data_IF_384872543857
#
_entry.id   IF_384872543857
#
_cell.length_a   1.000
_cell.length_b   1.000
_cell.length_c   1.000
_cell.angle_alpha   90.00
_cell.angle_beta   90.00
_cell.angle_gamma   90.00
#
_symmetry.space_group_name_H-M   'P 1'
#
loop_
_entity.id
_entity.type
_entity.pdbx_description
1 polymer ?
#
# COMPACT_ATOMS: atom_id res chain seq x y z
N UNK A 1 -14.86 -2.75 -1.49
CA UNK A 1 -14.33 -1.75 -0.51
C UNK A 1 -14.08 -0.30 -0.39
N UNK A 2 -13.92 -0.10 -2.21
CA UNK A 2 -13.85 1.41 -2.59
C UNK A 2 -14.95 2.17 -2.13
N UNK A 3 -16.54 1.32 -2.86
CA UNK A 3 -17.49 1.69 -2.84
C UNK A 3 -18.49 2.28 -1.30
N UNK A 4 -17.74 2.30 -0.44
CA UNK A 4 -18.38 2.22 0.79
C UNK A 4 -18.05 3.75 1.49
N UNK A 5 -18.21 4.62 1.91
CA UNK A 5 -18.25 6.12 1.77
C UNK A 5 -17.44 6.95 3.38
N UNK A 6 -17.31 5.08 4.18
CA UNK A 6 -16.96 5.51 5.36
C UNK A 6 -15.46 5.26 5.40
N UNK A 7 -14.82 4.66 4.01
CA UNK A 7 -13.17 4.30 4.02
C UNK A 7 -13.00 5.33 3.95
N UNK A 8 -12.00 5.60 4.83
CA UNK A 8 -10.91 7.11 4.77
C UNK A 8 -9.22 6.25 4.61
N UNK A 9 -8.85 5.13 4.94
CA UNK A 9 -7.68 5.25 4.00
C UNK A 9 -7.64 3.31 3.62
N UNK A 10 -6.57 2.73 3.23
CA UNK A 10 -6.54 1.25 2.70
C UNK A 10 -5.37 0.94 2.85
N UNK A 11 -5.36 -0.41 3.98
CA UNK A 11 -3.59 -1.00 4.20
C UNK A 11 -4.20 -2.25 3.21
N UNK A 12 -3.00 -2.19 2.87
CA UNK A 12 -2.91 -4.10 1.76
C UNK A 12 -1.94 -4.49 2.50
N UNK A 13 -1.99 -5.54 3.18
CA UNK A 13 -1.06 -6.26 4.13
C UNK A 13 -1.00 -7.79 2.82
N UNK A 14 0.45 -8.34 2.38
CA UNK A 14 0.24 -8.74 1.51
C UNK A 14 1.92 -9.79 1.85
N UNK A 15 1.82 -11.05 2.55
CA UNK A 15 3.16 -12.02 2.32
C UNK A 15 3.12 -12.55 1.39
N UNK A 16 4.02 -12.64 0.47
CA UNK A 16 4.60 -13.24 -0.65
C UNK A 16 5.12 -14.39 -0.81
N UNK A 17 4.58 -15.43 -0.27
CA UNK A 17 4.65 -16.64 -0.68
C UNK A 17 5.02 -17.31 -1.93
N UNK A 18 4.48 -17.65 -2.62
CA UNK A 18 5.07 -18.23 -3.88
C UNK A 18 5.29 -17.21 -5.42
N UNK A 19 4.55 -16.13 -4.64
CA UNK A 19 4.31 -14.85 -5.68
C UNK A 19 5.49 -13.79 -5.60
N UNK A 20 6.43 -13.35 -6.13
CA UNK A 20 7.43 -12.61 -5.58
C UNK A 20 6.84 -10.81 -5.57
N UNK A 21 7.33 -10.28 -4.59
CA UNK A 21 6.39 -8.80 -4.10
C UNK A 21 6.64 -7.74 -4.98
N UNK A 22 7.65 -8.15 -5.61
CA UNK A 22 7.59 -7.20 -6.94
C UNK A 22 6.68 -6.79 -8.19
N UNK A 23 6.48 -7.85 -8.25
CA UNK A 23 5.39 -8.27 -8.91
C UNK A 23 3.87 -7.87 -8.61
N UNK A 24 3.33 -8.10 -7.59
CA UNK A 24 2.54 -8.03 -6.64
C UNK A 24 2.58 -6.36 -6.42
N UNK A 25 3.76 -5.54 -6.10
CA UNK A 25 3.71 -3.96 -6.29
C UNK A 25 3.61 -3.24 -7.46
N UNK A 26 3.29 -4.02 -8.34
CA UNK A 26 3.23 -3.53 -9.79
C UNK A 26 1.45 -3.60 -10.33
N UNK A 27 1.07 -5.02 -9.46
CA UNK A 27 -0.27 -5.11 -10.07
C UNK A 27 -1.02 -4.45 -9.15
N UNK A 28 -0.38 -3.48 -7.95
CA UNK A 28 -1.00 -2.83 -6.55
C UNK A 28 -0.80 -1.23 -7.51
N UNK A 29 0.36 -0.83 -7.64
CA UNK A 29 0.05 0.09 -8.58
C UNK A 29 -0.92 0.33 -9.30
N UNK A 30 -0.68 -0.49 -10.80
CA UNK A 30 -1.44 -0.12 -12.08
C UNK A 30 -3.25 -0.42 -11.24
N UNK A 31 -3.36 -1.21 -10.39
CA UNK A 31 -4.90 -0.91 -10.00
C UNK A 31 -5.20 0.25 -9.12
N UNK A 32 -4.24 1.32 -8.10
CA UNK A 32 -4.19 2.00 -7.81
C UNK A 32 -4.73 3.17 -8.99
N UNK A 33 -3.97 3.20 -10.16
CA UNK A 33 -3.98 3.87 -11.26
C UNK A 33 -5.32 4.06 -11.59
N UNK A 34 -5.91 2.74 -12.37
CA UNK A 34 -6.64 2.26 -12.91
C UNK A 34 -8.41 2.73 -12.45
N UNK A 35 -8.16 2.25 -11.05
CA UNK A 35 -9.35 2.48 -9.78
C UNK A 35 -9.40 3.87 -9.89
N UNK A 36 -8.49 4.41 -9.90
CA UNK A 36 -8.39 6.23 -8.92
C UNK A 36 -8.63 6.28 -7.54
N UNK A 37 -8.03 5.84 -6.94
CA UNK A 37 -8.22 5.64 -5.12
C UNK A 37 -8.16 6.55 -4.70
N UNK A 38 -9.40 7.80 -4.12
CA UNK A 38 -8.94 8.55 -4.18
C UNK A 38 -8.59 9.09 -2.17
N UNK A 39 -8.13 7.86 -1.91
CA UNK A 39 -8.27 7.91 -0.54
C UNK A 39 -6.58 7.16 -0.36
N UNK A 40 -5.74 7.55 1.13
CA UNK A 40 -4.51 7.26 1.28
C UNK A 40 -4.25 5.90 1.01
N UNK A 41 -3.89 5.14 0.43
CA UNK A 41 -3.16 3.83 0.32
C UNK A 41 -1.70 3.70 1.11
N UNK A 42 -2.04 2.69 2.44
CA UNK A 42 -0.54 1.98 3.08
C UNK A 42 -0.53 0.23 2.32
N UNK A 43 0.85 0.08 1.99
CA UNK A 43 0.89 -1.17 1.49
C UNK A 43 2.46 -1.52 2.41
N UNK A 44 1.96 -3.12 2.65
CA UNK A 44 3.12 -3.77 3.09
C UNK A 44 2.97 -5.27 2.75
N UNK A 45 4.52 -5.35 1.86
CA UNK A 45 4.95 -6.44 1.18
C UNK A 45 6.17 -7.18 2.50
N UNK A 46 5.48 -8.70 2.79
CA UNK A 46 6.95 -9.94 2.35
C UNK A 46 6.77 -10.30 2.37
N UNK A 47 8.23 -10.78 1.99
CA UNK A 47 8.18 -12.64 1.47
C UNK A 47 9.67 -11.98 0.16
N UNK A 48 9.63 -13.19 -0.76
CA UNK A 48 11.08 -12.51 -1.96
C UNK A 48 10.59 -10.92 -2.47
N UNK A 49 12.04 -10.23 -2.92
CA UNK A 49 11.41 -8.90 -3.31
C UNK A 49 11.23 -8.55 -2.90
N UNK A 50 11.02 -8.00 -1.30
CA UNK A 50 9.82 -7.04 -1.08
C UNK A 50 10.60 -5.70 -0.95
N UNK A 51 12.07 -5.22 -0.34
CA UNK A 51 12.96 -4.20 -0.82
C UNK A 51 12.52 -3.55 -1.96
N UNK A 52 12.77 -4.53 -3.54
CA UNK A 52 12.55 -4.02 -4.60
C UNK A 52 10.81 -3.29 -4.66
N UNK A 53 10.07 -4.37 -4.05
CA UNK A 53 8.73 -3.91 -4.18
C UNK A 53 8.34 -2.40 -3.55
N UNK A 54 8.85 -2.62 -2.53
CA UNK A 54 8.96 -1.12 -1.77
C UNK A 54 9.65 0.11 -2.42
N UNK A 55 10.63 -0.20 -3.52
CA UNK A 55 11.40 1.19 -4.24
C UNK A 55 10.12 1.14 -5.53
N UNK A 56 9.61 0.25 -6.02
CA UNK A 56 8.71 0.55 -6.97
C UNK A 56 7.44 1.18 -6.39
N UNK A 57 6.98 0.80 -5.20
CA UNK A 57 5.47 1.47 -4.88
C UNK A 57 6.07 3.14 -4.13
N UNK A 58 7.49 3.16 -3.84
CA UNK A 58 8.28 4.48 -3.66
C UNK A 58 8.00 5.15 -4.52
N UNK A 59 8.46 4.68 -5.87
CA UNK A 59 8.80 5.70 -7.03
C UNK A 59 7.54 5.47 -8.27
N UNK A 60 6.26 5.69 -7.40
CA UNK A 60 5.13 5.02 -8.55
C UNK A 60 4.31 6.48 -8.64
N UNK A 61 4.94 7.72 -7.76
CA UNK A 61 4.10 8.87 -7.72
C UNK A 61 2.84 9.05 -7.39
N UNK A 62 2.31 7.95 -6.75
CA UNK A 62 0.83 7.55 -6.44
C UNK A 62 1.01 7.99 -4.86
N UNK A 63 -0.48 8.24 -4.22
CA UNK A 63 -0.47 8.48 -2.74
C UNK A 63 -0.43 6.91 -2.17
N UNK A 64 0.29 6.43 -2.32
CA UNK A 64 0.78 5.01 -1.87
C UNK A 64 1.45 5.13 -0.53
N UNK A 65 1.27 4.97 0.41
CA UNK A 65 2.77 5.01 1.15
C UNK A 65 3.25 3.41 1.67
N UNK A 66 4.50 2.98 1.13
CA UNK A 66 5.34 1.56 1.99
C UNK A 66 5.45 1.23 2.90
N UNK A 67 4.98 0.25 3.65
CA UNK A 67 5.57 -0.10 5.21
C UNK A 67 6.88 -1.33 5.55
N UNK A 68 7.09 -1.18 6.41
CA UNK A 68 8.27 -2.33 7.04
C UNK A 68 7.84 -3.33 7.70
N UNK A 69 6.70 -2.80 8.66
CA UNK A 69 6.55 -4.30 9.10
C UNK A 69 4.63 -3.78 9.25
N UNK A 70 4.21 -4.68 10.00
CA UNK A 70 2.60 -4.71 10.05
C UNK A 70 2.39 -3.33 11.58
N UNK A 71 3.03 -3.10 12.13
CA UNK A 71 3.41 -2.58 12.80
C UNK A 71 3.24 -0.39 12.87
N UNK A 72 4.23 -0.38 11.61
CA UNK A 72 4.99 0.27 10.91
C UNK A 72 3.60 0.77 10.00
N UNK A 73 2.75 -0.29 9.01
CA UNK A 73 1.91 0.10 8.42
C UNK A 73 0.28 0.17 9.19
N UNK A 74 0.07 -0.25 10.47
CA UNK A 74 -0.38 -0.17 11.38
C UNK A 74 -0.51 1.54 11.99
N UNK A 75 0.21 1.96 12.04
CA UNK A 75 0.44 3.33 12.45
C UNK A 75 0.28 4.15 11.57
N UNK A 76 0.68 4.21 10.33
CA UNK A 76 0.80 5.38 8.88
C UNK A 76 -0.89 5.44 8.53
N UNK A 77 -1.44 3.91 8.47
CA UNK A 77 -2.86 3.99 8.27
C UNK A 77 -3.37 4.88 9.12
N UNK A 78 -3.72 4.32 10.08
CA UNK A 78 -4.47 5.06 11.25
C UNK A 78 -4.01 7.03 11.07
N UNK A 79 -2.85 7.41 10.96
CA UNK A 79 -2.51 8.64 11.02
C UNK A 79 -3.06 9.27 9.51
N UNK A 80 -2.91 8.57 8.62
CA UNK A 80 -3.27 8.25 7.50
C UNK A 80 -5.23 8.88 6.87
N UNK A 81 -5.59 7.70 7.92
CA UNK A 81 -6.84 7.80 7.82
C UNK A 81 -7.48 9.12 8.82
N UNK A 82 -6.74 9.79 9.90
CA UNK A 82 -6.80 10.84 10.34
C UNK A 82 -6.71 11.96 10.45
N UNK A 83 -6.44 11.88 9.02
CA UNK A 83 -6.10 13.45 8.27
C UNK A 83 -4.98 13.71 8.70
N UNK A 84 -3.78 12.71 9.40
CA UNK A 84 -2.41 13.60 9.93
C UNK A 84 -1.62 13.05 8.99
N UNK A 85 -0.22 14.00 8.81
CA UNK A 85 0.54 13.83 7.75
C UNK A 85 1.28 12.53 8.40
N UNK A 86 1.49 11.67 7.71
CA UNK A 86 2.17 10.28 8.29
C UNK A 86 3.92 10.24 7.81
#
# INVERSE_FOLDING_TARGET
MLSNPKVRAVLVNIFGGIVRCDMIADGVVNAVKNVGVKVPVVVRLEGTNADKAREVLSGSGLTITPATDLTDAARKVVALAAGRAA
#
